data_IF_289263145333
#
_entry.id   IF_289263145333
#
_cell.length_a   1.000
_cell.length_b   1.000
_cell.length_c   1.000
_cell.angle_alpha   90.00
_cell.angle_beta   90.00
_cell.angle_gamma   90.00
#
_symmetry.space_group_name_H-M   'P 1'
#
loop_
_entity.id
_entity.type
_entity.pdbx_description
1 polymer ?
#
# COMPACT_ATOMS: atom_id res chain seq x y z
N UNK A 1 16.64 -12.59 -27.04
CA UNK A 1 16.15 -12.03 -25.79
C UNK A 1 14.97 -11.92 -25.43
N UNK A 2 14.20 -12.66 -25.49
CA UNK A 2 13.15 -12.76 -24.58
C UNK A 2 12.72 -11.77 -23.95
N UNK A 3 11.84 -10.82 -24.74
CA UNK A 3 10.79 -9.33 -23.83
C UNK A 3 9.41 -10.28 -23.12
N UNK A 4 9.90 -10.17 -21.50
CA UNK A 4 9.03 -10.78 -20.52
C UNK A 4 7.52 -10.00 -21.19
N UNK A 5 6.06 -10.30 -21.24
CA UNK A 5 5.14 -10.01 -21.78
C UNK A 5 4.76 -9.76 -20.39
N UNK A 6 4.50 -8.57 -19.71
CA UNK A 6 4.08 -8.09 -18.41
C UNK A 6 2.22 -8.07 -18.83
N UNK A 7 2.09 -9.32 -17.94
CA UNK A 7 0.50 -9.80 -18.33
C UNK A 7 0.03 -8.41 -17.51
N UNK A 8 -0.87 -7.72 -17.80
CA UNK A 8 -1.71 -6.02 -17.51
C UNK A 8 -2.30 -7.04 -16.20
N UNK A 9 -1.48 -6.81 -14.73
CA UNK A 9 -2.32 -7.70 -13.42
C UNK A 9 -4.06 -7.23 -13.12
N UNK A 10 -4.77 -7.92 -13.52
CA UNK A 10 -6.06 -7.61 -13.36
C UNK A 10 -6.46 -7.46 -11.89
N UNK A 11 -6.52 -5.88 -11.31
CA UNK A 11 -6.53 -5.28 -9.69
C UNK A 11 -7.80 -6.26 -9.51
N UNK A 12 -8.25 -6.40 -8.61
CA UNK A 12 -9.48 -6.02 -7.90
C UNK A 12 -10.20 -4.93 -7.58
N UNK A 13 -11.23 -5.10 -7.91
CA UNK A 13 -12.30 -3.90 -7.57
C UNK A 13 -12.35 -3.02 -6.20
N UNK A 14 -12.04 -3.89 -5.03
CA UNK A 14 -11.61 -3.48 -3.63
C UNK A 14 -10.15 -2.79 -3.83
N UNK A 15 -9.18 -3.26 -4.38
CA UNK A 15 -8.00 -2.86 -4.38
C UNK A 15 -7.93 -1.35 -5.17
N UNK A 16 -8.40 -1.00 -6.29
CA UNK A 16 -9.31 -0.15 -6.95
C UNK A 16 -9.60 0.95 -6.09
N UNK A 17 -10.75 0.89 -5.14
CA UNK A 17 -11.55 1.58 -4.34
C UNK A 17 -10.67 2.10 -3.04
N UNK A 18 -9.43 0.81 -2.77
CA UNK A 18 -8.60 1.45 -1.52
C UNK A 18 -7.60 2.98 -1.93
N UNK A 19 -7.15 2.61 -3.26
CA UNK A 19 -6.18 3.57 -3.73
C UNK A 19 -6.65 5.01 -4.31
N UNK A 20 -8.04 4.78 -4.57
CA UNK A 20 -8.42 5.86 -4.97
C UNK A 20 -9.52 6.80 -3.46
N UNK A 21 -9.48 5.75 -2.90
CA UNK A 21 -9.98 6.38 -1.29
C UNK A 21 -8.94 7.39 -0.81
N UNK A 22 -7.64 6.73 -0.72
CA UNK A 22 -6.61 7.01 -0.15
C UNK A 22 -6.03 8.38 -0.64
N UNK A 23 -5.62 8.19 -2.43
CA UNK A 23 -5.51 9.57 -2.99
C UNK A 23 -6.38 10.74 -2.70
N UNK A 24 -7.71 10.21 -3.04
CA UNK A 24 -8.70 10.99 -2.20
C UNK A 24 -8.43 12.23 -1.27
N UNK A 25 -7.80 11.44 0.02
CA UNK A 25 -7.73 11.50 1.12
C UNK A 25 -6.34 12.55 1.57
N UNK A 26 -5.59 11.96 0.42
CA UNK A 26 -4.17 12.99 0.51
C UNK A 26 -4.33 13.82 -0.43
N UNK A 27 -4.94 14.19 -1.12
CA UNK A 27 -5.22 15.23 -1.82
C UNK A 27 -6.24 16.44 -1.17
N UNK A 28 -7.33 16.08 -0.53
CA UNK A 28 -8.09 16.82 0.43
C UNK A 28 -7.59 16.78 1.56
N UNK A 29 -5.96 16.35 2.32
CA UNK A 29 -5.54 17.08 3.48
C UNK A 29 -4.64 17.60 2.80
N UNK A 30 -4.16 17.23 1.91
CA UNK A 30 -3.12 18.35 1.43
C UNK A 30 -3.57 19.90 1.09
N UNK A 31 -4.52 20.04 0.16
CA UNK A 31 -5.50 21.00 0.08
C UNK A 31 -5.81 22.00 1.44
N UNK A 32 -6.08 20.76 2.83
CA UNK A 32 -6.64 21.85 4.13
C UNK A 32 -5.01 22.37 4.47
N UNK A 33 -4.30 21.40 4.31
CA UNK A 33 -3.00 22.58 5.06
C UNK A 33 -2.51 23.25 4.36
N UNK A 34 -2.86 23.74 2.88
CA UNK A 34 -2.17 24.69 1.88
C UNK A 34 -1.03 24.06 1.56
N UNK A 35 -0.64 22.86 1.17
CA UNK A 35 0.22 22.58 0.42
C UNK A 35 -0.08 22.68 -0.90
N UNK A 36 1.16 23.15 -1.67
CA UNK A 36 1.27 22.34 -2.94
C UNK A 36 1.75 21.07 -3.27
N UNK A 37 1.96 20.56 -4.63
CA UNK A 37 1.98 19.32 -5.04
C UNK A 37 3.98 19.32 -4.87
N UNK A 38 4.37 20.47 -4.85
CA UNK A 38 5.75 20.17 -4.51
C UNK A 38 6.30 20.58 -3.81
N UNK A 39 5.23 21.01 -1.88
CA UNK A 39 5.16 21.22 -0.71
C UNK A 39 5.27 19.75 -0.21
N UNK A 40 4.40 18.89 -0.68
CA UNK A 40 4.27 17.62 -0.06
C UNK A 40 4.96 16.94 -0.81
N UNK A 41 5.67 17.02 -1.98
CA UNK A 41 6.65 15.93 -2.77
C UNK A 41 7.90 16.07 -2.08
N UNK A 42 8.34 17.05 -1.64
CA UNK A 42 9.70 17.53 -0.76
C UNK A 42 9.55 16.64 0.48
N UNK A 43 8.39 17.02 1.34
CA UNK A 43 8.51 16.23 2.59
C UNK A 43 8.25 14.77 2.58
N UNK A 44 7.30 13.83 1.45
CA UNK A 44 7.53 13.13 1.34
C UNK A 44 9.02 12.10 0.76
N UNK A 45 9.85 12.87 0.12
CA UNK A 45 11.04 12.52 -0.31
C UNK A 45 10.91 12.04 -1.95
N UNK A 46 9.74 12.48 -2.50
CA UNK A 46 9.89 12.23 -4.07
C UNK A 46 9.56 13.41 -4.98
N UNK A 47 9.62 12.94 -6.07
CA UNK A 47 9.27 14.02 -7.62
C UNK A 47 7.90 14.29 -7.02
N UNK A 48 7.54 15.41 -7.93
CA UNK A 48 6.14 16.11 -8.17
C UNK A 48 4.84 15.51 -8.92
N UNK A 49 6.36 14.70 -10.19
CA UNK A 49 5.07 13.59 -10.76
C UNK A 49 5.06 12.56 -9.94
N UNK A 50 6.09 12.05 -9.23
CA UNK A 50 5.63 10.84 -8.43
C UNK A 50 3.90 11.11 -7.45
N UNK A 51 3.86 12.44 -6.71
CA UNK A 51 2.68 13.32 -5.64
C UNK A 51 1.51 13.07 -6.79
N UNK A 52 1.94 13.67 -7.88
CA UNK A 52 0.88 13.49 -9.07
C UNK A 52 0.10 12.03 -8.77
N UNK A 53 1.21 11.20 -9.26
CA UNK A 53 0.63 9.96 -9.62
C UNK A 53 0.13 9.28 -8.33
N UNK A 54 0.69 9.84 -6.96
CA UNK A 54 -0.23 9.08 -5.86
C UNK A 54 -1.55 9.71 -5.59
N UNK A 55 -1.64 11.12 -6.26
CA UNK A 55 -3.15 11.58 -6.20
C UNK A 55 -3.73 11.06 -7.18
N UNK A 56 -3.74 10.63 -7.81
CA UNK A 56 -4.42 10.09 -9.30
C UNK A 56 -4.52 8.13 -9.00
N UNK A 57 -4.18 7.55 -7.69
CA UNK A 57 -4.29 6.44 -7.44
C UNK A 57 -3.42 5.67 -8.43
N UNK A 58 -2.54 6.26 -8.83
CA UNK A 58 -1.91 4.75 -9.50
C UNK A 58 -1.51 4.07 -9.16
N UNK A 59 -1.62 2.51 -9.02
CA UNK A 59 -0.68 1.40 -8.50
C UNK A 59 0.33 1.12 -8.93
N UNK A 60 1.70 1.83 -9.56
CA UNK A 60 2.60 1.54 -9.76
C UNK A 60 3.46 2.48 -9.27
N UNK A 61 3.13 3.07 -8.13
CA UNK A 61 3.58 3.92 -6.82
C UNK A 61 3.96 3.14 -5.97
N UNK A 62 5.32 3.03 -5.56
CA UNK A 62 5.57 2.61 -4.10
C UNK A 62 5.00 2.21 -3.30
N UNK A 63 4.17 1.78 -2.42
CA UNK A 63 3.24 2.05 -1.42
C UNK A 63 3.63 2.75 0.25
N UNK A 64 5.38 2.27 -0.25
CA UNK A 64 5.72 3.35 0.84
C UNK A 64 5.93 4.80 0.63
N UNK A 65 5.35 5.08 -0.40
CA UNK A 65 5.42 6.66 -0.60
C UNK A 65 3.91 7.24 -0.43
N UNK A 66 2.68 6.51 -0.47
CA UNK A 66 1.32 6.63 -0.49
C UNK A 66 1.43 6.44 1.43
N UNK A 67 1.83 5.56 2.15
CA UNK A 67 1.90 5.86 3.90
C UNK A 67 2.40 6.88 4.08
N UNK A 68 3.69 7.51 3.69
CA UNK A 68 4.15 8.33 4.10
C UNK A 68 3.84 9.78 3.90
N UNK A 69 3.28 9.82 2.67
CA UNK A 69 1.91 10.72 2.70
C UNK A 69 0.68 10.99 3.33
N UNK A 70 0.41 9.56 3.70
CA UNK A 70 -0.75 9.51 4.64
C UNK A 70 -0.40 9.92 6.30
N UNK A 71 0.89 9.59 6.27
CA UNK A 71 1.02 9.95 7.54
C UNK A 71 1.26 11.03 8.24
N UNK A 72 1.86 11.85 7.15
CA UNK A 72 2.04 13.62 7.22
C UNK A 72 1.27 14.45 7.05
N UNK A 73 0.33 14.02 6.45
CA UNK A 73 -1.49 14.15 6.36
C UNK A 73 -1.83 14.38 7.83
N UNK A 74 -1.76 13.03 8.66
CA UNK A 74 -2.53 13.14 9.50
C UNK A 74 -3.80 11.81 9.63
N UNK A 75 -3.55 11.12 7.99
CA UNK A 75 -4.46 10.31 7.48
C UNK A 75 -4.23 8.21 8.41
N UNK A 76 -5.17 7.87 9.18
CA UNK A 76 -4.96 7.09 9.80
C UNK A 76 -4.77 5.87 8.94
N UNK A 77 -3.83 4.86 9.26
CA UNK A 77 -3.45 4.01 8.48
C UNK A 77 -3.85 2.63 9.37
N UNK A 78 -4.45 1.18 8.56
CA UNK A 78 -4.42 0.11 9.05
C UNK A 78 -5.80 0.53 9.74
N UNK A 79 -6.62 1.52 10.01
CA UNK A 79 -7.78 1.72 11.04
C UNK A 79 -7.55 1.83 12.58
N UNK A 80 -6.18 2.23 13.02
CA UNK A 80 -5.82 2.43 14.34
C UNK A 80 -4.23 3.75 14.39
N UNK A 81 -4.27 3.84 15.45
CA UNK A 81 -2.97 4.22 15.84
C UNK A 81 -1.84 3.28 15.82
N UNK A 82 -0.71 3.97 15.58
CA UNK A 82 0.70 3.65 15.96
C UNK A 82 1.14 2.05 16.85
N UNK A 83 -0.04 2.32 18.20
CA UNK A 83 0.66 1.19 18.78
C UNK A 83 -0.57 0.02 18.75
N UNK A 84 -1.40 0.79 18.13
CA UNK A 84 -2.63 -0.61 17.57
C UNK A 84 -1.65 -1.32 16.45
N UNK A 85 -1.22 -0.59 15.53
CA UNK A 85 -0.57 -1.19 13.98
C UNK A 85 0.90 -2.24 14.80
N UNK A 86 1.41 -1.19 15.61
CA UNK A 86 2.67 -2.36 16.16
C UNK A 86 2.23 -3.38 17.02
N UNK A 87 1.51 -3.61 17.58
CA UNK A 87 0.67 -4.47 18.03
C UNK A 87 -0.14 -5.48 17.62
N UNK A 88 -0.76 -5.41 16.70
CA UNK A 88 -1.32 -6.35 15.46
C UNK A 88 0.16 -6.95 14.36
N UNK A 89 1.02 -6.32 14.02
CA UNK A 89 2.19 -6.66 13.81
C UNK A 89 2.67 -7.51 14.60
N UNK A 90 3.09 -7.28 15.70
CA UNK A 90 3.97 -8.34 17.18
C UNK A 90 3.12 -9.45 17.21
N UNK A 91 1.70 -9.45 17.29
CA UNK A 91 0.86 -10.80 17.15
C UNK A 91 1.20 -11.64 16.16
N UNK A 92 1.00 -11.03 14.62
CA UNK A 92 1.23 -11.85 13.58
C UNK A 92 2.31 -12.24 13.49
N UNK A 93 3.38 -11.59 13.34
CA UNK A 93 4.70 -12.49 13.87
C UNK A 93 4.44 -13.63 14.82
N UNK A 94 4.14 -13.40 15.96
CA UNK A 94 4.14 -14.26 16.94
C UNK A 94 3.76 -16.04 16.39
N UNK A 95 2.55 -15.39 16.01
CA UNK A 95 1.45 -16.34 15.42
C UNK A 95 2.24 -16.99 14.71
N UNK A 96 2.82 -16.48 13.44
CA UNK A 96 3.41 -17.46 11.89
C UNK A 96 4.39 -17.54 12.47
N UNK A 97 5.45 -17.72 13.72
CA UNK A 97 6.55 -18.16 14.48
C UNK A 97 5.85 -19.84 14.98
N UNK A 98 4.52 -20.28 15.46
CA UNK A 98 4.09 -20.55 16.41
C UNK A 98 3.09 -21.59 14.69
N UNK A 99 2.82 -21.33 14.14
CA UNK A 99 2.32 -22.18 12.93
C UNK A 99 3.01 -23.05 12.64
N UNK A 100 2.87 -24.78 12.15
CA UNK A 100 3.93 -25.48 11.88
C UNK A 100 4.33 -25.40 10.29
N UNK A 101 5.34 -25.24 10.06
CA UNK A 101 5.46 -25.58 8.61
C UNK A 101 5.51 -25.95 8.30
N UNK A 102 4.96 -25.28 6.57
CA UNK A 102 4.02 -25.77 4.70
C UNK A 102 4.66 -26.92 5.51
N UNK A 103 3.95 -28.20 4.83
CA UNK A 103 4.08 -29.58 4.31
C UNK A 103 4.23 -29.56 2.93
N UNK A 104 5.16 -29.60 2.68
CA UNK A 104 4.99 -29.89 0.67
C UNK A 104 4.12 -31.08 0.68
N UNK A 105 2.81 -31.13 0.39
CA UNK A 105 2.47 -31.87 -0.55
C UNK A 105 3.01 -31.90 -1.75
N UNK A 106 3.80 -33.38 -2.22
CA UNK A 106 4.70 -34.08 -3.02
C UNK A 106 3.50 -35.22 -3.22
N UNK A 107 2.42 -35.70 -3.16
CA UNK A 107 1.23 -36.18 -4.27
C UNK A 107 -0.26 -35.86 -3.89
N UNK A 108 -0.33 -34.89 -5.19
CA UNK A 108 -1.89 -35.03 -5.41
C UNK A 108 -2.12 -36.84 -5.95
N UNK A 109 -2.96 -37.06 -4.74
CA UNK A 109 -3.65 -38.33 -5.11
C UNK A 109 -4.87 -37.82 -5.95
N UNK A 110 -4.67 -38.24 -7.51
CA UNK A 110 -5.63 -37.62 -8.38
C UNK A 110 -6.28 -39.04 -8.28
N UNK A 111 -7.54 -39.22 -7.28
CA UNK A 111 -8.34 -40.42 -7.37
C UNK A 111 -9.94 -39.66 -7.42
N UNK A 112 -10.24 -38.93 -8.46
CA UNK A 112 -11.65 -38.36 -8.68
C UNK A 112 -11.24 -38.67 -10.40
#
# INVERSE_FOLDING_TARGET
>A
MMSKRTDKRTQSALVRAVLMTLSAEITRNRKRRGFSQDDLAQRVGCSRNTLRAIEAGRPTVEIGLFLEAAVLLDIPLLGGDARNIRLRGDYAQRESELLPQPRSVTEIFDDF
#
